data_IF_873375671844
#
_entry.id   IF_873375671844
#
_cell.length_a   1.000
_cell.length_b   1.000
_cell.length_c   1.000
_cell.angle_alpha   90.00
_cell.angle_beta   90.00
_cell.angle_gamma   90.00
#
_symmetry.space_group_name_H-M   'P 1'
#
loop_
_entity.id
_entity.type
_entity.pdbx_description
1 polymer ?
#
# COMPACT_ATOMS: atom_id res chain seq x y z
N UNK A 1 20.47 -1.47 -37.68
CA UNK A 1 20.88 -2.22 -35.99
C UNK A 1 19.04 -2.09 -35.70
N UNK A 2 18.29 -3.39 -35.98
CA UNK A 2 17.00 -2.74 -36.14
C UNK A 2 16.55 -3.64 -34.31
N UNK A 3 15.79 -3.34 -32.77
CA UNK A 3 15.95 -4.05 -32.40
C UNK A 3 14.52 -4.60 -32.64
N UNK A 4 14.61 -6.06 -31.84
CA UNK A 4 13.05 -6.86 -32.47
C UNK A 4 12.23 -6.75 -31.72
N UNK A 5 10.88 -6.03 -32.07
CA UNK A 5 9.90 -5.27 -31.81
C UNK A 5 8.78 -6.49 -31.01
N UNK A 6 9.06 -7.75 -30.84
CA UNK A 6 8.61 -8.98 -30.13
C UNK A 6 9.13 -9.05 -28.74
N UNK A 7 10.21 -8.60 -28.77
CA UNK A 7 10.54 -8.90 -27.34
C UNK A 7 9.84 -7.33 -26.33
N UNK A 8 9.70 -6.50 -27.21
CA UNK A 8 9.32 -4.83 -26.23
C UNK A 8 7.74 -5.14 -26.27
N UNK A 9 6.93 -5.92 -26.99
CA UNK A 9 6.05 -6.56 -27.04
C UNK A 9 5.30 -7.28 -25.37
N UNK A 10 6.63 -8.32 -25.99
CA UNK A 10 6.43 -9.56 -24.70
C UNK A 10 6.59 -9.18 -23.41
N UNK A 11 7.53 -8.27 -23.12
CA UNK A 11 7.67 -6.98 -22.17
C UNK A 11 6.46 -6.28 -21.49
N UNK A 12 5.79 -5.52 -22.45
CA UNK A 12 4.53 -4.87 -22.29
C UNK A 12 3.40 -5.81 -21.63
N UNK A 13 3.09 -6.75 -22.21
CA UNK A 13 2.50 -7.57 -21.94
C UNK A 13 2.57 -8.65 -20.66
N UNK A 14 3.73 -9.08 -20.38
CA UNK A 14 4.01 -9.10 -18.80
C UNK A 14 4.03 -8.10 -18.00
N UNK A 15 4.38 -6.86 -18.04
CA UNK A 15 3.97 -6.05 -16.91
C UNK A 15 2.19 -5.29 -17.28
N UNK A 16 1.70 -5.35 -18.28
CA UNK A 16 0.28 -5.36 -18.02
C UNK A 16 -0.45 -6.25 -16.82
N UNK A 17 0.09 -7.75 -17.42
CA UNK A 17 -0.66 -8.97 -16.64
C UNK A 17 -0.01 -8.67 -14.97
N UNK A 18 1.03 -8.87 -14.67
CA UNK A 18 1.46 -8.44 -13.30
C UNK A 18 0.78 -7.39 -12.48
N UNK A 19 0.42 -6.13 -13.36
CA UNK A 19 -0.37 -5.20 -12.60
C UNK A 19 -2.20 -5.70 -12.34
N UNK A 20 -2.53 -6.42 -13.13
CA UNK A 20 -3.91 -6.98 -13.26
C UNK A 20 -4.06 -8.23 -12.16
N UNK A 21 -2.39 -8.27 -11.50
CA UNK A 21 -2.36 -9.84 -10.70
C UNK A 21 -2.47 -8.71 -9.20
N UNK A 22 -1.95 -7.50 -9.13
CA UNK A 22 -1.93 -6.71 -7.76
C UNK A 22 -2.94 -6.44 -7.00
N UNK A 23 -4.38 -6.60 -7.59
CA UNK A 23 -5.22 -6.34 -7.07
C UNK A 23 -6.76 -7.40 -6.53
N UNK A 24 -5.94 -8.56 -6.57
CA UNK A 24 -7.07 -9.67 -6.13
C UNK A 24 -6.78 -9.25 -4.71
N UNK A 25 -6.03 -9.22 -3.67
CA UNK A 25 -6.93 -8.47 -2.62
C UNK A 25 -7.84 -8.02 -2.54
N UNK A 26 -8.37 -7.11 -3.10
CA UNK A 26 -10.03 -6.27 -3.38
C UNK A 26 -10.88 -7.30 -3.09
N UNK A 27 -10.96 -8.25 -3.85
CA UNK A 27 -11.89 -9.08 -3.65
C UNK A 27 -12.55 -9.83 -2.34
N UNK A 28 -11.18 -9.98 -1.47
CA UNK A 28 -11.81 -10.22 0.31
C UNK A 28 -12.05 -8.75 0.44
N UNK A 29 -12.26 -7.62 0.42
CA UNK A 29 -13.18 -6.84 1.48
C UNK A 29 -14.62 -6.53 1.11
N UNK A 30 -15.32 -6.14 2.11
CA UNK A 30 -16.87 -6.26 2.00
C UNK A 30 -17.26 -4.89 0.57
N UNK A 31 -17.90 -5.46 -0.31
CA UNK A 31 -17.79 -4.60 -1.09
C UNK A 31 -19.77 -3.91 -1.07
N UNK A 32 -19.70 -2.80 -1.23
CA UNK A 32 -21.16 -2.15 -1.27
C UNK A 32 -21.90 -2.90 -2.59
N UNK A 33 -22.99 -2.61 -2.61
CA UNK A 33 -23.45 -2.77 -4.37
C UNK A 33 -22.88 -2.52 -5.22
N UNK A 34 -22.77 -0.88 -5.01
CA UNK A 34 -22.11 0.26 -6.55
C UNK A 34 -20.60 -0.74 -6.40
N UNK A 35 -19.55 -0.96 -5.43
CA UNK A 35 -18.39 -1.51 -5.79
C UNK A 35 -19.00 -2.76 -6.38
N UNK A 36 -19.67 -3.85 -6.23
CA UNK A 36 -19.92 -4.99 -6.61
C UNK A 36 -20.39 -4.91 -8.23
N UNK A 37 -20.79 -3.63 -8.00
CA UNK A 37 -21.11 -3.83 -10.08
C UNK A 37 -20.20 -3.07 -10.95
N UNK A 38 -19.12 -2.43 -10.00
CA UNK A 38 -18.03 -1.91 -10.84
C UNK A 38 -17.10 -3.34 -11.66
N UNK A 39 -16.72 -2.52 -12.34
CA UNK A 39 -15.69 -3.51 -13.41
C UNK A 39 -14.41 -2.44 -13.90
N UNK A 40 -13.15 -3.50 -13.91
CA UNK A 40 -11.55 -2.40 -14.34
C UNK A 40 -11.46 -1.18 -13.55
N UNK A 41 -11.36 -0.28 -13.98
CA UNK A 41 -10.78 0.97 -12.84
C UNK A 41 -11.78 1.54 -11.71
N UNK A 42 -12.92 1.48 -12.27
CA UNK A 42 -14.04 1.78 -11.32
C UNK A 42 -14.22 0.59 -10.17
N UNK A 43 -13.99 -0.31 -10.20
CA UNK A 43 -13.76 -1.46 -9.03
C UNK A 43 -12.42 -1.29 -8.52
N UNK A 44 -11.06 -0.49 -8.75
CA UNK A 44 -10.24 0.10 -8.21
C UNK A 44 -10.63 1.02 -7.13
N UNK A 45 -10.82 1.60 -8.07
CA UNK A 45 -11.31 3.08 -6.83
C UNK A 45 -12.29 2.71 -6.03
N UNK A 46 -13.11 1.87 -5.79
CA UNK A 46 -14.12 1.27 -4.91
C UNK A 46 -12.85 1.09 -3.90
N UNK A 47 -11.62 -0.03 -3.74
CA UNK A 47 -10.90 -0.96 -3.37
C UNK A 47 -9.68 0.13 -2.58
N UNK A 48 -9.72 1.18 -3.84
CA UNK A 48 -8.70 1.80 -3.13
C UNK A 48 -8.18 2.20 -1.46
N UNK A 49 -9.45 3.12 -0.68
CA UNK A 49 -9.68 3.63 0.48
C UNK A 49 -9.11 2.32 1.50
N UNK A 50 -10.09 0.88 1.14
CA UNK A 50 -10.07 0.14 1.60
C UNK A 50 -8.77 -0.70 2.15
N UNK A 51 -8.13 -0.71 0.93
CA UNK A 51 -6.77 -1.02 0.70
C UNK A 51 -6.04 -0.29 1.10
N UNK A 52 -6.16 0.24 1.41
CA UNK A 52 -5.18 1.60 2.06
C UNK A 52 -4.87 1.54 3.98
N UNK A 53 -6.44 1.67 4.10
CA UNK A 53 -6.70 1.59 5.43
C UNK A 53 -6.04 0.62 6.03
N UNK A 54 -6.59 -0.98 5.41
CA UNK A 54 -5.65 -1.94 6.04
C UNK A 54 -4.44 -2.21 5.82
N UNK A 55 -3.82 -1.54 4.73
CA UNK A 55 -2.21 -1.63 4.71
C UNK A 55 -1.72 -0.67 6.07
N UNK A 56 -2.26 0.54 6.12
CA UNK A 56 -2.06 1.05 7.14
C UNK A 56 -1.89 0.71 8.77
N UNK A 57 -3.21 -0.22 8.91
CA UNK A 57 -3.14 -1.14 10.37
C UNK A 57 -2.11 -2.13 10.12
N UNK A 58 -1.80 -2.67 8.82
CA UNK A 58 -0.76 -3.73 9.09
C UNK A 58 0.60 -2.98 9.28
N UNK A 59 1.08 -1.78 8.67
CA UNK A 59 2.41 -1.50 9.02
C UNK A 59 2.18 -0.83 10.41
N UNK A 60 1.30 -0.31 10.53
CA UNK A 60 1.13 0.34 11.80
C UNK A 60 1.68 -0.97 13.31
N UNK A 61 0.85 -1.96 13.26
CA UNK A 61 1.32 -3.32 13.75
C UNK A 61 2.92 -3.76 13.63
N UNK A 62 3.13 -3.65 12.39
CA UNK A 62 4.89 -3.94 11.43
C UNK A 62 5.59 -2.78 12.67
N UNK A 63 5.47 -1.76 12.63
CA UNK A 63 6.16 -0.48 12.82
C UNK A 63 6.09 -0.97 14.82
N UNK A 64 4.68 -1.32 14.93
CA UNK A 64 4.89 -0.96 16.70
C UNK A 64 5.86 -2.21 17.00
N UNK A 65 5.84 -3.55 16.31
CA UNK A 65 6.43 -4.70 16.88
C UNK A 65 7.73 -4.52 16.78
N UNK A 66 8.15 -3.54 15.98
CA UNK A 66 9.50 -3.39 15.41
C UNK A 66 10.50 -2.62 16.60
N UNK A 67 9.42 -1.73 17.12
CA UNK A 67 8.96 -0.86 18.51
C UNK A 67 8.83 0.52 17.73
N UNK A 68 9.22 0.88 16.03
CA UNK A 68 9.29 2.12 15.48
C UNK A 68 8.46 3.31 16.00
N UNK A 69 7.22 2.59 16.31
CA UNK A 69 6.12 3.49 16.82
C UNK A 69 5.72 2.99 17.98
N UNK A 70 5.82 4.11 18.80
CA UNK A 70 5.14 3.49 20.24
C UNK A 70 3.89 4.26 20.43
N UNK A 71 3.24 3.32 20.95
CA UNK A 71 1.57 3.94 21.57
C UNK A 71 1.60 5.33 22.76
N UNK A 72 1.14 6.20 22.59
CA UNK A 72 0.79 7.20 23.60
C UNK A 72 -0.58 6.90 23.95
N UNK A 73 -0.82 6.16 24.95
CA UNK A 73 -1.64 5.59 25.85
C UNK A 73 -2.42 7.24 26.76
N UNK A 74 -3.58 7.32 26.30
CA UNK A 74 -4.69 8.03 27.01
C UNK A 74 -6.07 7.60 27.44
N UNK A 75 -6.17 8.39 28.81
CA UNK A 75 -8.09 7.91 29.06
C UNK A 75 -8.73 8.94 28.30
N UNK A 76 -8.86 9.89 28.10
CA UNK A 76 -9.62 11.10 27.44
C UNK A 76 -9.72 10.98 26.30
N UNK A 77 -8.47 10.48 25.34
CA UNK A 77 -8.40 10.54 23.90
C UNK A 77 -8.09 9.36 23.21
N UNK A 78 -8.39 8.74 21.84
CA UNK A 78 -8.13 7.83 21.56
C UNK A 78 -6.48 7.50 21.64
N UNK A 79 -5.98 6.05 21.61
CA UNK A 79 -4.65 5.75 21.58
C UNK A 79 -4.02 6.30 20.33
N UNK A 80 -2.63 6.97 20.42
CA UNK A 80 -2.54 7.35 19.13
C UNK A 80 -0.70 7.19 19.00
N UNK A 81 -0.50 6.65 17.72
CA UNK A 81 0.92 6.60 17.45
C UNK A 81 1.80 7.38 17.66
N UNK A 82 2.96 7.69 18.32
CA UNK A 82 4.29 7.90 18.40
C UNK A 82 5.35 8.12 17.53
N UNK A 83 5.40 8.64 16.60
CA UNK A 83 6.85 8.18 16.08
C UNK A 83 7.93 9.21 16.02
N UNK A 84 9.45 8.33 15.53
CA UNK A 84 10.61 8.77 15.72
C UNK A 84 10.97 9.79 15.66
N UNK A 85 10.48 10.75 14.57
CA UNK A 85 10.57 11.79 13.72
C UNK A 85 9.73 12.64 13.05
N UNK A 86 9.56 13.66 13.51
CA UNK A 86 8.85 14.78 12.61
C UNK A 86 9.30 14.67 11.60
N UNK A 87 7.88 14.77 10.47
CA UNK A 87 7.57 13.95 9.33
C UNK A 87 7.70 12.95 9.15
N UNK A 88 7.92 11.82 9.68
CA UNK A 88 7.74 10.54 9.71
C UNK A 88 6.00 10.11 9.32
N UNK A 89 5.44 10.55 9.96
CA UNK A 89 4.15 10.42 9.80
C UNK A 89 3.51 10.64 8.34
N UNK A 90 4.16 12.25 7.57
CA UNK A 90 4.07 12.07 6.64
C UNK A 90 4.52 11.54 5.31
N UNK A 91 6.06 11.03 5.69
CA UNK A 91 6.79 10.08 4.89
C UNK A 91 5.33 8.63 4.74
N UNK A 92 5.11 7.91 5.74
CA UNK A 92 4.32 6.65 6.59
C UNK A 92 3.32 7.16 4.99
N UNK A 93 2.26 8.23 5.22
CA UNK A 93 1.08 8.17 3.93
C UNK A 93 1.65 8.27 2.54
N UNK A 94 2.58 9.11 2.40
CA UNK A 94 3.22 9.25 1.34
C UNK A 94 3.67 7.77 0.66
N UNK A 95 4.14 6.79 1.61
CA UNK A 95 4.24 5.78 1.18
C UNK A 95 3.39 4.33 0.98
N UNK A 96 2.06 5.18 1.89
CA UNK A 96 0.84 3.85 1.87
C UNK A 96 0.52 4.53 0.44
N UNK A 97 0.13 5.64 -0.30
CA UNK A 97 -0.16 6.35 -1.18
C UNK A 97 0.37 5.59 -2.52
N UNK A 98 1.70 5.78 -2.34
CA UNK A 98 2.68 4.98 -3.84
C UNK A 98 2.05 3.47 -3.70
N UNK A 99 1.60 3.03 -2.41
CA UNK A 99 1.51 1.82 -2.65
C UNK A 99 0.58 0.74 -3.32
N UNK A 100 -0.75 1.98 -3.14
CA UNK A 100 -2.09 1.60 -3.74
C UNK A 100 -2.32 2.23 -4.99
N UNK A 101 -0.87 3.12 -5.19
CA UNK A 101 -1.24 3.86 -6.77
C UNK A 101 -1.20 2.65 -8.00
N UNK A 102 -2.13 3.24 -8.95
CA UNK A 102 -2.10 2.48 -10.00
C UNK A 102 -1.00 1.85 -10.85
N UNK A 103 -0.25 2.73 -10.53
CA UNK A 103 1.43 1.64 -10.87
C UNK A 103 1.95 1.47 -9.13
N UNK A 104 1.78 -0.06 -8.55
CA UNK A 104 2.21 0.19 -7.45
C UNK A 104 3.40 0.43 -6.98
N UNK A 105 4.09 1.21 -6.13
CA UNK A 105 5.53 1.16 -5.71
C UNK A 105 5.23 1.03 -4.05
N UNK A 106 6.15 -0.26 -3.49
CA UNK A 106 6.20 -1.20 -2.54
C UNK A 106 7.55 -0.34 -2.03
N UNK A 107 8.61 0.58 -2.76
CA UNK A 107 10.00 0.26 -2.19
C UNK A 107 9.66 1.40 -0.82
N UNK A 108 9.48 2.79 -1.06
CA UNK A 108 9.35 3.60 -0.06
C UNK A 108 8.54 3.10 1.25
N UNK A 109 7.49 1.99 1.43
CA UNK A 109 7.18 1.66 2.20
C UNK A 109 8.40 0.41 2.82
N UNK A 110 8.59 -0.37 2.04
CA UNK A 110 9.75 -1.22 2.46
C UNK A 110 10.83 -0.57 3.52
N UNK A 111 11.12 0.57 2.91
CA UNK A 111 12.39 1.37 3.78
C UNK A 111 11.52 2.14 4.79
N UNK A 112 10.70 2.30 4.72
CA UNK A 112 10.66 2.82 6.13
C UNK A 112 10.49 1.42 7.28
N UNK A 113 9.56 0.66 7.08
CA UNK A 113 9.81 -0.88 7.59
C UNK A 113 10.93 -0.89 8.15
N UNK A 114 11.73 -1.39 6.99
CA UNK A 114 13.62 -2.21 7.17
C UNK A 114 14.18 -1.19 7.78
N UNK A 115 14.18 0.13 7.64
CA UNK A 115 15.25 1.10 8.30
C UNK A 115 15.68 0.85 10.04
N UNK A 116 14.48 -0.13 10.69
CA UNK A 116 14.92 -0.21 12.38
C UNK A 116 15.03 -1.97 12.66
N UNK A 117 15.31 -2.94 11.45
CA UNK A 117 15.49 -4.07 11.83
C UNK A 117 16.44 -4.33 11.90
N UNK A 118 17.76 -3.54 12.44
CA UNK A 118 18.97 -3.39 12.39
C UNK A 118 19.12 -3.65 14.02
N UNK A 119 18.62 -4.73 15.11
CA UNK A 119 19.17 -4.77 16.09
C UNK A 119 21.12 -5.15 15.97
#
# INVERSE_FOLDING_TARGET
MAWPTAEVARMSGATARTLRHSWRIADHFPTSEQAAAATGDAAREFARPVARRALNQVVTVELTAGGAVRWQLSWSHPAAPRYPTDGFEDLLEAALDATIADQPDTEPLRKLVLARASV
#
